data_IF_475978955754
#
_entry.id   IF_475978955754
#
_cell.length_a   1.000
_cell.length_b   1.000
_cell.length_c   1.000
_cell.angle_alpha   90.00
_cell.angle_beta   90.00
_cell.angle_gamma   90.00
#
_symmetry.space_group_name_H-M   'P 1'
#
loop_
_entity.id
_entity.type
_entity.pdbx_description
1 polymer ?
#
# COMPACT_ATOMS: atom_id res chain seq x y z
N UNK A 1 -36.96 33.39 3.82
CA UNK A 1 -35.62 32.87 2.81
C UNK A 1 -34.52 32.37 4.37
N UNK A 2 -33.81 31.78 3.81
CA UNK A 2 -32.44 31.35 4.71
C UNK A 2 -31.48 32.72 4.46
N UNK A 3 -30.86 33.04 4.97
CA UNK A 3 -30.07 34.30 4.82
C UNK A 3 -28.65 33.23 4.72
N UNK A 4 -27.47 34.11 3.85
CA UNK A 4 -26.40 33.28 2.97
C UNK A 4 -25.39 32.82 4.50
N UNK A 5 -25.90 33.10 5.67
CA UNK A 5 -24.79 32.95 7.04
C UNK A 5 -25.14 31.23 7.49
N UNK A 6 -26.66 31.24 7.18
CA UNK A 6 -27.70 30.08 7.67
C UNK A 6 -27.14 29.41 6.74
N UNK A 7 -26.89 29.34 5.52
CA UNK A 7 -26.27 28.58 4.55
C UNK A 7 -25.23 27.54 4.40
N UNK A 8 -24.47 28.99 4.99
CA UNK A 8 -22.99 28.97 5.29
C UNK A 8 -22.96 28.04 6.76
N UNK A 9 -23.64 27.69 7.32
CA UNK A 9 -23.43 27.42 8.46
C UNK A 9 -23.99 25.62 8.88
N UNK A 10 -25.46 25.42 7.71
CA UNK A 10 -25.89 24.56 7.29
C UNK A 10 -24.67 23.43 6.89
N UNK A 11 -24.27 24.19 5.66
CA UNK A 11 -22.84 22.98 4.79
C UNK A 11 -21.84 23.05 5.32
N UNK A 12 -21.15 24.24 6.99
CA UNK A 12 -20.64 23.44 7.50
C UNK A 12 -20.56 22.52 8.50
N UNK A 13 -21.70 22.22 9.40
CA UNK A 13 -22.90 21.10 9.41
C UNK A 13 -22.63 19.76 9.06
N UNK A 14 -23.02 19.92 7.76
CA UNK A 14 -23.13 18.94 7.50
C UNK A 14 -20.93 17.91 6.60
N UNK A 15 -20.58 19.13 6.61
CA UNK A 15 -18.98 18.51 6.29
C UNK A 15 -18.35 18.56 7.62
N UNK A 16 -18.11 19.49 8.83
CA UNK A 16 -17.79 19.46 10.18
C UNK A 16 -18.70 18.93 11.25
N UNK A 17 -20.03 19.04 11.46
CA UNK A 17 -20.78 18.73 12.05
C UNK A 17 -20.78 17.21 12.46
N UNK A 18 -19.55 16.97 13.58
CA UNK A 18 -19.47 15.94 13.93
C UNK A 18 -20.71 15.70 14.79
N UNK A 19 -21.30 14.32 14.40
CA UNK A 19 -22.33 14.03 15.46
C UNK A 19 -21.98 13.36 16.82
N UNK A 20 -22.03 13.92 17.86
CA UNK A 20 -21.73 14.11 18.82
C UNK A 20 -21.51 12.62 19.40
N UNK A 21 -21.11 11.16 19.11
CA UNK A 21 -20.41 10.19 19.99
C UNK A 21 -19.30 9.72 19.15
N UNK A 22 -18.81 10.03 17.71
CA UNK A 22 -17.54 9.88 17.57
C UNK A 22 -16.17 10.80 18.38
N UNK A 23 -15.74 10.34 19.01
CA UNK A 23 -14.27 10.42 19.46
C UNK A 23 -13.67 10.60 18.28
N UNK A 24 -13.08 12.23 18.16
CA UNK A 24 -12.16 12.34 17.07
C UNK A 24 -10.89 11.63 16.64
N UNK A 25 -11.72 10.42 15.62
CA UNK A 25 -10.44 9.67 14.98
C UNK A 25 -8.85 10.63 14.68
N UNK A 26 -8.49 11.73 14.98
CA UNK A 26 -7.77 11.96 14.79
C UNK A 26 -7.09 12.14 16.12
N UNK A 27 -7.52 12.29 17.05
CA UNK A 27 -7.04 12.47 18.71
C UNK A 27 -6.76 11.20 18.97
N UNK A 28 -7.58 9.78 18.46
CA UNK A 28 -7.19 8.80 19.19
C UNK A 28 -6.01 8.23 18.21
N UNK A 29 -5.71 8.42 17.01
CA UNK A 29 -4.61 7.97 16.29
C UNK A 29 -3.42 8.98 16.88
N UNK A 30 -3.76 10.35 17.15
CA UNK A 30 -2.47 10.63 18.00
C UNK A 30 -1.84 10.12 18.96
N UNK A 31 -2.71 10.05 20.59
CA UNK A 31 -2.52 8.68 21.13
C UNK A 31 -1.92 7.00 20.66
N UNK A 32 -2.45 6.99 19.68
CA UNK A 32 -1.77 5.71 19.20
C UNK A 32 -0.80 5.28 18.56
N UNK A 33 0.07 6.39 18.61
CA UNK A 33 1.20 6.66 17.96
C UNK A 33 1.88 6.19 18.84
N UNK A 34 2.09 6.93 20.10
CA UNK A 34 3.16 6.59 21.04
C UNK A 34 3.07 4.79 21.39
N UNK A 35 1.75 4.49 21.45
CA UNK A 35 1.38 3.12 22.19
C UNK A 35 1.88 2.40 20.91
N UNK A 36 1.66 2.58 19.56
CA UNK A 36 2.45 1.60 18.37
C UNK A 36 3.39 2.18 17.76
N UNK A 37 3.93 3.08 18.27
CA UNK A 37 5.59 3.38 17.79
C UNK A 37 6.59 2.33 18.07
N UNK A 38 6.78 1.34 19.37
CA UNK A 38 7.29 0.50 19.69
C UNK A 38 7.54 -0.79 18.92
N UNK A 39 6.16 -1.04 17.81
CA UNK A 39 5.64 -1.93 17.15
C UNK A 39 6.16 -1.76 15.98
N UNK A 40 5.81 -0.44 15.30
CA UNK A 40 6.44 -0.03 14.19
C UNK A 40 8.44 -0.05 14.16
N UNK A 41 8.63 0.07 15.08
CA UNK A 41 9.85 0.23 15.37
C UNK A 41 10.76 -1.27 15.46
N UNK A 42 9.80 -2.30 15.64
CA UNK A 42 10.24 -3.83 15.56
C UNK A 42 10.81 -3.53 17.16
N UNK A 43 10.36 -3.31 18.21
CA UNK A 43 10.77 -3.34 19.65
C UNK A 43 9.92 -3.98 20.43
N UNK A 44 8.70 -3.73 19.50
CA UNK A 44 7.68 -4.83 20.32
C UNK A 44 6.65 -5.94 19.23
N UNK A 45 6.33 -6.88 19.73
CA UNK A 45 5.57 -7.64 18.86
C UNK A 45 3.89 -7.95 18.99
N UNK A 46 3.39 -8.45 18.44
CA UNK A 46 1.81 -8.61 18.03
C UNK A 46 1.25 -8.64 19.44
N UNK A 47 1.69 -9.47 20.44
CA UNK A 47 1.74 -9.62 21.24
C UNK A 47 1.88 -8.31 22.60
N UNK A 48 2.80 -8.25 22.49
CA UNK A 48 2.97 -6.89 23.42
C UNK A 48 2.13 -5.93 22.79
N UNK A 49 1.79 -5.82 21.55
CA UNK A 49 0.86 -4.50 21.18
C UNK A 49 -0.51 -4.83 21.72
N UNK A 50 -0.72 -6.15 21.86
CA UNK A 50 -2.11 -6.81 22.32
C UNK A 50 -2.36 -6.02 23.89
N UNK A 51 -1.33 -6.91 24.42
CA UNK A 51 -1.37 -6.13 26.27
C UNK A 51 -1.76 -4.28 25.76
N UNK A 52 -0.78 -3.41 25.44
CA UNK A 52 -0.63 -2.52 25.22
C UNK A 52 -2.07 -1.68 25.42
N UNK A 53 -3.27 -2.51 24.24
CA UNK A 53 -4.20 -2.23 23.73
C UNK A 53 -5.11 -3.22 24.36
N UNK A 54 -5.07 -3.79 25.90
CA UNK A 54 -5.97 -4.87 26.11
C UNK A 54 -7.25 -4.31 26.72
N UNK A 55 -7.15 -3.20 27.19
CA UNK A 55 -7.92 -1.79 28.17
C UNK A 55 -9.40 -1.16 27.58
N UNK A 56 -8.71 -0.78 25.89
CA UNK A 56 -9.09 0.18 25.02
C UNK A 56 -10.11 -0.16 24.24
N UNK A 57 -11.12 0.78 24.48
CA UNK A 57 -12.69 1.15 23.94
C UNK A 57 -12.03 0.65 22.17
N UNK A 58 -13.18 -0.03 21.99
CA UNK A 58 -13.57 -0.50 20.04
C UNK A 58 -12.97 0.31 19.49
N UNK A 59 -13.47 1.61 19.84
CA UNK A 59 -13.06 2.61 19.11
C UNK A 59 -11.43 3.11 18.42
N UNK A 60 -10.97 2.51 19.28
CA UNK A 60 -8.92 2.32 19.74
C UNK A 60 -8.80 1.55 18.92
N UNK A 61 -9.31 0.21 19.04
CA UNK A 61 -9.22 -0.53 18.28
C UNK A 61 -9.09 -0.70 17.16
N UNK A 62 -10.14 -0.09 16.53
CA UNK A 62 -10.25 0.48 15.40
C UNK A 62 -9.52 0.99 14.54
N UNK A 63 -9.55 2.10 15.07
CA UNK A 63 -8.18 2.99 14.79
C UNK A 63 -6.83 2.37 14.37
N UNK A 64 -6.56 1.24 15.49
CA UNK A 64 -4.83 0.50 15.23
C UNK A 64 -4.73 0.02 14.47
N UNK A 65 -6.20 -1.19 13.98
CA UNK A 65 -6.35 -2.12 12.48
C UNK A 65 -6.20 -1.30 11.45
N UNK A 66 -6.47 -0.20 11.67
CA UNK A 66 -6.91 0.94 10.73
C UNK A 66 -5.73 1.43 9.98
N UNK A 67 -4.70 1.65 11.03
CA UNK A 67 -3.01 1.86 11.08
C UNK A 67 -2.30 0.99 10.69
N UNK A 68 -2.30 -0.28 10.86
CA UNK A 68 -1.54 -1.43 10.65
C UNK A 68 -2.03 -1.75 9.20
N UNK A 69 -3.04 -1.61 8.85
CA UNK A 69 -3.50 -2.16 7.56
C UNK A 69 -3.07 -1.08 6.38
N UNK A 70 -2.80 0.36 6.95
CA UNK A 70 -2.30 1.45 6.14
C UNK A 70 -1.00 1.41 5.55
N UNK A 71 -0.22 0.66 6.62
CA UNK A 71 0.69 0.61 6.62
C UNK A 71 1.81 -0.50 5.95
N UNK A 72 0.96 -1.54 4.95
CA UNK A 72 1.57 -2.61 4.28
C UNK A 72 0.96 -1.48 2.60
N UNK A 73 1.99 -2.22 1.95
CA UNK A 73 1.89 -2.23 0.67
C UNK A 73 2.78 -3.45 -0.23
N UNK A 74 2.71 -3.27 -1.85
CA UNK A 74 3.63 -3.89 -2.57
C UNK A 74 5.03 -3.70 -1.74
N UNK A 75 5.40 -3.38 -1.73
CA UNK A 75 7.20 -2.71 -1.04
C UNK A 75 7.54 -3.00 -0.16
N UNK A 76 6.89 -3.37 0.84
CA UNK A 76 7.06 -4.15 1.82
C UNK A 76 7.46 -5.66 1.59
N UNK A 77 8.16 -5.97 2.97
CA UNK A 77 8.78 -7.37 2.66
C UNK A 77 7.38 -8.48 2.99
N UNK A 78 7.71 -9.58 2.88
CA UNK A 78 6.81 -10.73 2.83
C UNK A 78 6.43 -10.73 4.41
N UNK A 79 7.49 -10.86 5.77
CA UNK A 79 7.69 -10.73 6.77
C UNK A 79 6.96 -9.31 7.42
N UNK A 80 7.08 -8.50 6.72
CA UNK A 80 6.78 -7.33 7.15
C UNK A 80 4.80 -6.92 7.13
N UNK A 81 4.20 -8.03 6.27
CA UNK A 81 3.27 -8.18 5.71
C UNK A 81 2.56 -9.24 6.72
N UNK A 82 3.11 -10.24 7.02
CA UNK A 82 3.18 -11.36 7.94
C UNK A 82 3.32 -10.50 9.70
N UNK A 83 4.24 -9.63 9.56
CA UNK A 83 3.75 -9.06 11.60
C UNK A 83 2.81 -7.94 11.43
N UNK A 84 2.53 -7.49 10.19
CA UNK A 84 1.10 -6.59 10.45
C UNK A 84 0.21 -7.37 10.43
N UNK A 85 0.04 -8.48 9.80
CA UNK A 85 -0.93 -9.65 9.83
C UNK A 85 -1.39 -10.26 11.47
N UNK A 86 -0.61 -10.54 11.76
CA UNK A 86 -0.16 -10.91 13.67
C UNK A 86 -0.87 -9.72 14.44
N UNK A 87 -0.32 -8.90 14.03
CA UNK A 87 -0.86 -7.31 14.96
C UNK A 87 -2.34 -7.10 14.57
N UNK A 88 -2.60 -7.06 13.36
CA UNK A 88 -4.35 -7.19 13.33
C UNK A 88 -5.10 -8.15 14.03
N UNK A 89 -4.66 -9.23 13.46
CA UNK A 89 -5.62 -10.52 14.27
C UNK A 89 -4.93 -10.40 16.02
N UNK A 90 -4.39 -9.98 16.54
CA UNK A 90 -4.45 -9.89 17.79
C UNK A 90 -5.25 -8.68 18.05
N UNK A 91 -5.13 -7.54 18.08
CA UNK A 91 -6.39 -6.72 17.87
C UNK A 91 -7.33 -6.95 17.63
N UNK A 92 -7.85 -7.55 16.73
CA UNK A 92 -9.08 -7.81 16.09
C UNK A 92 -9.89 -9.22 17.62
N UNK A 93 -8.65 -9.88 18.06
CA UNK A 93 -9.34 -10.46 18.96
C UNK A 93 -9.40 -9.83 20.07
N UNK A 94 -9.23 -8.57 20.64
CA UNK A 94 -9.38 -7.68 21.81
C UNK A 94 -11.44 -7.29 21.46
N UNK A 95 -11.86 -7.47 20.61
CA UNK A 95 -12.95 -7.29 20.21
C UNK A 95 -14.13 -8.28 20.40
N UNK A 96 -14.91 -7.77 21.25
CA UNK A 96 -16.48 -8.87 21.29
C UNK A 96 -16.61 -9.80 20.38
N UNK A 97 -16.98 -9.31 19.09
CA UNK A 97 -17.41 -9.63 17.96
C UNK A 97 -16.45 -9.77 16.82
N UNK A 98 -15.05 -10.03 16.67
CA UNK A 98 -14.12 -9.96 16.53
C UNK A 98 -14.04 -11.25 14.98
N UNK A 99 -13.53 -10.87 13.77
CA UNK A 99 -13.83 -11.60 12.83
C UNK A 99 -11.98 -11.45 12.43
N UNK A 100 -11.34 -12.47 13.12
CA UNK A 100 -10.19 -12.74 13.07
C UNK A 100 -9.43 -13.68 12.14
N UNK A 101 -10.61 -14.37 11.48
CA UNK A 101 -10.40 -15.28 10.44
C UNK A 101 -10.02 -14.90 9.30
N UNK A 102 -11.10 -13.21 9.32
CA UNK A 102 -11.18 -12.63 7.51
C UNK A 102 -9.85 -12.01 7.30
N UNK A 103 -9.60 -11.13 8.42
CA UNK A 103 -8.21 -10.55 8.39
C UNK A 103 -6.93 -11.83 8.10
N UNK A 104 -6.88 -12.56 8.55
CA UNK A 104 -6.07 -13.68 8.23
C UNK A 104 -6.10 -14.43 7.03
N UNK A 105 -7.34 -14.19 6.06
CA UNK A 105 -6.86 -14.76 4.93
C UNK A 105 -7.31 -13.53 3.80
N UNK A 106 -7.49 -12.21 4.38
CA UNK A 106 -6.91 -11.19 3.58
C UNK A 106 -5.44 -10.94 3.17
N UNK A 107 -5.42 -11.26 4.58
CA UNK A 107 -3.25 -10.97 4.77
C UNK A 107 -2.50 -11.80 3.89
N UNK A 108 -3.55 -13.30 3.87
CA UNK A 108 -2.41 -13.90 3.50
C UNK A 108 -2.62 -14.10 1.78
N UNK A 109 -3.75 -13.24 1.32
CA UNK A 109 -3.75 -12.78 -0.32
C UNK A 109 -2.82 -11.74 -0.74
N UNK A 110 -2.72 -10.63 0.18
CA UNK A 110 -1.86 -9.82 0.52
C UNK A 110 -0.50 -9.92 0.27
N UNK A 111 0.11 -10.60 0.97
CA UNK A 111 1.52 -11.65 0.98
C UNK A 111 1.78 -12.52 -0.18
N UNK A 112 0.53 -13.20 -0.97
CA UNK A 112 0.58 -13.80 -2.13
C UNK A 112 1.11 -12.91 -3.30
N UNK A 113 0.04 -11.75 -3.57
CA UNK A 113 0.29 -10.68 -4.23
C UNK A 113 1.45 -9.77 -4.56
N UNK A 114 1.58 -9.79 -3.10
CA UNK A 114 3.05 -8.65 -3.08
C UNK A 114 4.48 -9.73 -3.57
N UNK A 115 4.48 -10.97 -2.80
CA UNK A 115 5.12 -12.19 -3.84
C UNK A 115 5.05 -12.14 -5.24
N UNK A 116 4.20 -12.39 -5.87
CA UNK A 116 3.87 -12.43 -6.98
C UNK A 116 4.48 -11.12 -7.79
N UNK A 117 4.01 -9.96 -7.27
CA UNK A 117 5.08 -8.80 -7.58
C UNK A 117 5.99 -9.15 -7.27
N UNK A 118 6.66 -8.99 -6.57
CA UNK A 118 8.56 -9.05 -6.18
C UNK A 118 8.70 -9.99 -8.11
N UNK A 119 7.90 -10.82 -7.71
CA UNK A 119 8.81 -12.12 -8.56
C UNK A 119 8.69 -11.66 -10.17
N UNK A 120 7.62 -11.04 -10.51
CA UNK A 120 7.46 -10.59 -12.06
C UNK A 120 8.31 -9.23 -12.15
N UNK A 121 8.37 -8.19 -10.89
CA UNK A 121 9.04 -7.22 -11.29
C UNK A 121 10.45 -7.89 -11.56
N UNK A 122 11.08 -8.59 -10.87
CA UNK A 122 12.61 -9.21 -11.11
C UNK A 122 12.69 -9.98 -12.30
N UNK A 123 11.80 -10.17 -13.14
CA UNK A 123 11.84 -10.58 -14.22
C UNK A 123 11.77 -9.14 -15.48
N UNK A 124 10.94 -8.38 -15.47
CA UNK A 124 10.79 -7.51 -16.22
C UNK A 124 11.67 -6.54 -15.80
N UNK A 125 12.90 -6.40 -14.97
CA UNK A 125 13.76 -5.55 -14.57
C UNK A 125 15.15 -6.48 -15.50
N UNK A 126 15.25 -7.28 -15.64
CA UNK A 126 16.14 -8.45 -15.95
C UNK A 126 15.67 -7.98 -17.87
N UNK A 127 14.48 -8.11 -18.07
CA UNK A 127 14.19 -7.99 -19.61
C UNK A 127 14.78 -6.93 -20.00
N UNK A 128 14.25 -5.92 -19.04
CA UNK A 128 14.63 -4.30 -19.50
C UNK A 128 16.26 -4.37 -19.80
N UNK A 129 16.88 -4.61 -18.36
CA UNK A 129 18.60 -4.79 -18.62
C UNK A 129 18.99 -5.52 -20.00
N UNK A 130 18.16 -6.91 -20.39
CA UNK A 130 18.83 -7.72 -21.66
C UNK A 130 18.75 -6.57 -22.51
N UNK A 131 17.39 -5.82 -22.85
CA UNK A 131 17.49 -4.89 -23.87
C UNK A 131 18.98 -3.65 -24.19
N UNK A 132 18.76 -3.74 -22.84
CA UNK A 132 19.49 -2.37 -22.99
C UNK A 132 20.71 -2.98 -23.11
N UNK A 133 21.27 -4.33 -22.81
CA UNK A 133 22.73 -4.24 -23.07
C UNK A 133 22.68 -4.84 -24.53
N UNK A 134 21.93 -5.29 -24.97
CA UNK A 134 21.61 -5.65 -26.37
C UNK A 134 21.92 -4.18 -27.52
N UNK A 135 21.27 -3.17 -27.24
CA UNK A 135 21.38 -2.27 -27.91
C UNK A 135 22.62 -1.31 -27.59
N UNK A 136 23.27 -1.46 -26.45
CA UNK A 136 25.21 -0.94 -26.25
C UNK A 136 25.67 -1.83 -27.29
N UNK A 137 25.54 -3.20 -27.22
CA UNK A 137 26.98 -4.13 -27.80
C UNK A 137 26.68 -4.18 -29.53
N UNK A 138 25.60 -4.10 -29.81
CA UNK A 138 25.66 -3.38 -31.18
C UNK A 138 25.96 -2.18 -31.84
N UNK A 139 26.13 -1.13 -30.81
CA UNK A 139 26.80 0.19 -31.05
C UNK A 139 28.36 -0.24 -31.36
N UNK A 140 28.89 -1.24 -31.41
CA UNK A 140 30.73 -1.68 -30.78
C UNK A 140 30.76 -2.32 -32.59
N UNK A 141 29.87 -2.63 -33.18
CA UNK A 141 30.70 -3.04 -34.81
C UNK A 141 30.88 -1.45 -35.13
N UNK A 142 32.58 -1.71 -35.72
CA UNK A 142 32.79 -0.23 -36.09
C UNK A 142 32.51 -0.30 -38.07
N UNK A 143 32.06 -1.63 -38.66
CA UNK A 143 31.54 -1.72 -39.98
C UNK A 143 30.79 -1.31 -40.50
N UNK A 144 29.38 -0.58 -39.32
CA UNK A 144 28.23 -0.20 -39.73
C UNK A 144 28.39 1.12 -39.42
N UNK A 145 29.14 1.67 -39.09
CA UNK A 145 29.54 3.44 -39.19
C UNK A 145 29.76 3.57 -40.56
N UNK A 146 30.70 3.36 -41.20
CA UNK A 146 31.53 3.69 -42.48
C UNK A 146 30.79 3.66 -43.69
N UNK A 147 29.27 3.63 -43.66
CA UNK A 147 28.88 3.73 -45.03
C UNK A 147 27.71 4.49 -44.94
N UNK A 148 26.82 5.21 -43.79
CA UNK A 148 25.34 5.50 -43.86
C UNK A 148 25.36 6.81 -43.12
N UNK A 149 25.49 8.48 -43.84
CA UNK A 149 25.54 9.34 -43.17
C UNK A 149 24.05 9.72 -42.34
N UNK A 150 24.07 10.48 -41.38
CA UNK A 150 22.93 11.22 -40.56
C UNK A 150 22.22 10.50 -40.18
N UNK A 151 22.23 11.05 -38.16
CA UNK A 151 20.85 10.89 -37.63
C UNK A 151 20.82 9.27 -37.22
N UNK A 152 21.02 8.97 -35.85
CA UNK A 152 19.93 8.84 -34.68
C UNK A 152 19.95 7.58 -34.20
N UNK A 153 20.83 6.37 -34.28
CA UNK A 153 20.79 5.14 -34.02
C UNK A 153 21.01 4.83 -32.70
N UNK A 154 20.85 5.77 -31.60
CA UNK A 154 20.47 5.21 -30.20
C UNK A 154 19.85 3.88 -30.49
N UNK A 155 21.11 2.64 -29.61
CA UNK A 155 20.73 1.72 -29.74
C UNK A 155 19.31 0.70 -29.51
N UNK A 156 18.56 1.62 -28.81
CA UNK A 156 16.50 1.25 -28.38
C UNK A 156 15.90 2.25 -29.05
N UNK A 157 15.29 1.86 -30.35
CA UNK A 157 14.40 2.67 -30.98
C UNK A 157 13.24 3.22 -30.24
N UNK A 158 12.83 4.10 -30.39
CA UNK A 158 11.94 5.05 -29.65
C UNK A 158 10.83 4.17 -29.27
N UNK A 159 10.17 3.36 -30.39
CA UNK A 159 8.91 2.58 -30.15
C UNK A 159 9.07 1.23 -29.09
N UNK A 160 10.27 0.40 -29.00
CA UNK A 160 10.78 -0.12 -28.05
C UNK A 160 10.53 0.01 -26.57
N UNK A 161 11.56 1.52 -26.43
CA UNK A 161 10.92 2.15 -25.14
C UNK A 161 9.76 2.50 -24.70
N UNK A 162 8.96 2.53 -25.50
CA UNK A 162 7.67 3.05 -25.46
C UNK A 162 6.49 1.84 -24.90
N UNK A 163 7.26 0.85 -25.51
CA UNK A 163 6.47 -0.50 -25.15
C UNK A 163 6.89 -0.78 -23.79
N UNK A 164 7.74 -1.04 -22.90
CA UNK A 164 8.58 -1.41 -22.28
C UNK A 164 7.65 -0.31 -21.11
N UNK A 165 8.06 0.71 -21.56
CA UNK A 165 7.52 1.77 -20.68
C UNK A 165 5.81 1.42 -20.24
N UNK A 166 5.39 1.09 -21.75
CA UNK A 166 4.16 0.68 -20.97
C UNK A 166 3.27 -0.83 -20.49
N UNK A 167 4.24 -1.60 -20.60
CA UNK A 167 4.26 -2.91 -19.90
C UNK A 167 4.71 -2.52 -18.39
N UNK A 168 5.37 -1.42 -17.83
CA UNK A 168 5.97 -1.50 -16.39
C UNK A 168 5.08 -0.88 -16.23
N UNK A 169 3.95 0.20 -16.62
CA UNK A 169 2.76 0.74 -16.45
C UNK A 169 1.88 0.27 -15.70
N UNK A 170 1.16 -0.66 -16.79
CA UNK A 170 0.30 -2.30 -17.09
C UNK A 170 0.35 -3.00 -15.77
N UNK A 171 1.95 -3.34 -15.37
CA UNK A 171 2.22 -4.41 -14.73
C UNK A 171 2.44 -4.04 -13.06
N UNK A 172 2.31 -2.08 -13.04
CA UNK A 172 2.67 -1.67 -11.87
C UNK A 172 0.89 -1.32 -11.20
N UNK A 173 0.20 -0.86 -12.35
CA UNK A 173 -1.30 0.01 -11.89
C UNK A 173 -2.01 -1.47 -11.81
N UNK A 174 -2.07 -2.92 -12.70
CA UNK A 174 -2.88 -3.91 -12.31
C UNK A 174 -2.64 -4.19 -10.45
N UNK A 175 -1.17 -4.28 -10.25
CA UNK A 175 -0.90 -5.09 -9.33
C UNK A 175 -1.22 -3.90 -7.79
N UNK A 176 -1.17 -2.99 -8.59
CA UNK A 176 -1.42 -1.47 -7.33
C UNK A 176 -2.79 -1.49 -6.66
N UNK A 177 -3.89 -2.23 -8.16
CA UNK A 177 -5.87 -2.07 -8.28
C UNK A 177 -6.24 -3.36 -7.38
N UNK A 178 -5.21 -4.42 -7.53
CA UNK A 178 -5.42 -5.32 -6.71
C UNK A 178 -5.39 -5.70 -5.61
N UNK A 179 -4.25 -5.04 -5.12
CA UNK A 179 -3.93 -4.81 -3.57
C UNK A 179 -4.58 -3.89 -2.88
N UNK A 180 -4.47 -2.61 -3.70
CA UNK A 180 -5.76 -1.49 -2.75
C UNK A 180 -7.32 -2.14 -2.80
N UNK A 181 -7.44 -3.31 -3.21
CA UNK A 181 -8.98 -3.92 -3.39
C UNK A 181 -8.98 -4.70 -2.19
N UNK A 182 -7.63 -5.30 -1.58
CA UNK A 182 -7.89 -6.09 -0.49
C UNK A 182 -7.55 -5.27 1.08
N UNK A 183 -7.01 -4.02 0.37
CA UNK A 183 -6.90 -2.63 1.60
C UNK A 183 -8.38 -2.49 2.25
N UNK A 184 -9.07 -2.24 0.84
CA UNK A 184 -9.97 -1.61 1.09
C UNK A 184 -11.43 -2.32 1.48
N UNK A 185 -11.60 -3.85 1.25
CA UNK A 185 -12.49 -4.73 1.99
C UNK A 185 -11.78 -5.01 3.66
N UNK A 186 -10.45 -4.83 4.23
CA UNK A 186 -10.09 -4.89 5.04
C UNK A 186 -10.42 -3.80 5.77
N UNK A 187 -10.60 -2.65 6.01
CA UNK A 187 -11.28 -1.46 5.94
C UNK A 187 -12.63 -1.42 6.63
N UNK A 188 -13.06 -2.14 4.88
CA UNK A 188 -14.80 -2.17 5.15
C UNK A 188 -15.30 -2.92 5.92
N UNK A 189 -14.65 -4.24 6.84
CA UNK A 189 -14.52 -5.11 7.86
C UNK A 189 -14.67 -4.74 9.43
N UNK A 190 -13.48 -3.40 9.40
CA UNK A 190 -13.51 -3.10 10.26
C UNK A 190 -14.72 -1.70 10.83
N UNK A 191 -15.37 -1.22 9.98
CA UNK A 191 -16.61 -0.12 9.79
C UNK A 191 -17.66 -1.15 11.10
#
# INVERSE_FOLDING_TARGET
>A
MKSAYEIAMERADEVYGTNDKDHNSLEIREELKEIMAPFFKEEMDAEGLWHELGDKEDTYLKEAQLMLIESIGLRNSSEQIKRRKEAVVAVESLKESGNTSFFEKQFTQAQSLQQQYQTQKKQLDEQVKQHLEQAQGQSQNPLAAAQGGNDGQNGMNAQMRQQLAQKVSEFQEGYNKRFNKLIDKMKAEIE
#
